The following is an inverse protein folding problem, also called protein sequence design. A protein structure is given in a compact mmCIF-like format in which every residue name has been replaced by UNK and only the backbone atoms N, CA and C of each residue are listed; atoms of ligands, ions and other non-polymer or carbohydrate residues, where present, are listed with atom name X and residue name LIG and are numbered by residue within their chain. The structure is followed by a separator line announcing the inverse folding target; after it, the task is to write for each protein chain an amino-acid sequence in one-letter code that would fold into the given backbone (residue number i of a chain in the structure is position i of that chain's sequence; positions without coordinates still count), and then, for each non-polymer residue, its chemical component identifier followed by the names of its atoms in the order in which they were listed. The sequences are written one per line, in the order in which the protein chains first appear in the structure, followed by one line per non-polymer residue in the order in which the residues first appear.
data_IF_485910446692
#
_entry.id   IF_485910446692
#
_cell.length_a   1.000
_cell.length_b   1.000
_cell.length_c   1.000
_cell.angle_alpha   90.00
_cell.angle_beta   90.00
_cell.angle_gamma   90.00
#
_symmetry.space_group_name_H-M   'P 1'
#
loop_
_entity.id
_entity.type
_entity.pdbx_description
1 polymer ?
#
# COMPACT_ATOMS: atom_id res chain seq x y z
N UNK A 1 -24.96 -10.57 17.02
CA UNK A 1 -25.22 -9.46 15.57
C UNK A 1 -24.63 -8.49 15.57
N UNK A 2 -24.33 -7.58 16.40
CA UNK A 2 -23.48 -5.96 16.32
C UNK A 2 -22.20 -6.64 15.95
N UNK A 3 -21.78 -7.57 16.45
CA UNK A 3 -20.09 -8.31 15.78
C UNK A 3 -19.67 -8.23 14.37
N UNK A 4 -20.90 -8.64 13.64
CA UNK A 4 -20.40 -9.23 12.09
C UNK A 4 -20.67 -7.83 11.42
N UNK A 5 -21.65 -6.73 11.50
CA UNK A 5 -21.60 -5.51 10.64
C UNK A 5 -20.88 -5.02 11.18
N UNK A 6 -19.81 -4.75 12.15
CA UNK A 6 -18.34 -3.86 12.08
C UNK A 6 -17.22 -4.25 11.19
N UNK A 7 -17.32 -6.19 10.84
CA UNK A 7 -16.26 -5.99 9.47
C UNK A 7 -16.56 -5.57 8.33
N UNK A 8 -17.93 -5.18 7.98
CA UNK A 8 -18.29 -5.04 6.50
C UNK A 8 -18.13 -3.63 6.50
N UNK A 9 -17.55 -2.70 7.54
CA UNK A 9 -17.79 -0.99 7.21
C UNK A 9 -16.18 -0.49 7.34
N UNK A 10 -15.11 -1.60 7.04
CA UNK A 10 -13.76 -1.07 7.06
C UNK A 10 -13.44 -1.55 5.39
N UNK A 11 -12.70 -0.27 5.30
CA UNK A 11 -12.21 -0.66 3.74
C UNK A 11 -11.44 -1.54 3.26
N UNK A 12 -11.10 -2.25 2.60
CA UNK A 12 -10.09 -3.54 3.00
C UNK A 12 -8.53 -3.31 2.17
N UNK A 13 -7.74 -3.47 3.30
CA UNK A 13 -6.67 -2.88 3.92
C UNK A 13 -5.21 -3.97 2.44
N UNK A 14 -4.36 -3.40 2.27
CA UNK A 14 -3.57 -4.09 1.71
C UNK A 14 -3.20 -5.32 2.32
N UNK A 15 -2.97 -5.67 3.90
CA UNK A 15 -2.83 -6.79 4.42
C UNK A 15 -3.84 -7.74 4.22
N UNK A 16 -5.75 -7.31 3.63
CA UNK A 16 -6.49 -8.50 3.46
C UNK A 16 -6.41 -8.71 2.19
N UNK A 17 -5.70 -8.10 1.37
CA UNK A 17 -4.98 -8.63 -0.07
C UNK A 17 -4.21 -9.66 0.29
N UNK A 18 -3.24 -9.76 0.88
CA UNK A 18 -1.89 -10.53 1.32
C UNK A 18 -2.51 -11.99 1.78
N UNK A 19 -3.40 -11.35 2.69
CA UNK A 19 -4.02 -12.75 3.47
C UNK A 19 -5.24 -13.50 2.48
N UNK A 20 -5.85 -13.29 1.97
CA UNK A 20 -6.55 -13.74 0.31
C UNK A 20 -6.03 -14.33 -0.51
N UNK A 21 -4.90 -13.39 -0.92
CA UNK A 21 -4.06 -14.60 -2.02
C UNK A 21 -3.18 -15.41 -1.12
N UNK A 22 -3.01 -15.50 0.12
CA UNK A 22 -1.97 -16.70 0.35
C UNK A 22 -3.27 -18.17 0.68
N UNK A 23 -4.58 -17.53 1.08
CA UNK A 23 -5.51 -18.55 1.37
C UNK A 23 -6.29 -19.31 -0.03
N UNK A 24 -6.00 -18.38 -1.15
CA UNK A 24 -6.27 -18.69 -3.02
C UNK A 24 -5.50 -19.68 -3.13
N UNK A 25 -4.15 -19.26 -2.78
CA UNK A 25 -3.19 -20.32 -2.94
C UNK A 25 -3.16 -21.78 -2.61
N UNK A 26 -3.16 -21.58 -0.81
CA UNK A 26 -3.87 -22.99 -0.23
C UNK A 26 -4.47 -23.59 -0.77
N UNK A 27 -6.15 -22.97 -0.85
CA UNK A 27 -7.04 -24.06 -1.64
C UNK A 27 -6.96 -24.37 -2.92
N UNK A 28 -5.94 -23.35 -3.60
CA UNK A 28 -5.82 -24.00 -5.33
C UNK A 28 -4.74 -25.32 -5.39
N UNK A 29 -4.00 -25.25 -4.15
CA UNK A 29 -2.77 -25.92 -4.15
C UNK A 29 -3.92 -27.45 -3.21
N UNK A 30 -4.62 -27.18 -2.48
CA UNK A 30 -5.53 -28.68 -1.87
C UNK A 30 -6.30 -28.80 -3.02
N UNK A 31 -6.86 -28.09 -3.78
CA UNK A 31 -8.17 -29.06 -4.74
C UNK A 31 -7.64 -29.39 -6.25
N UNK A 32 -5.68 -28.54 -6.23
CA UNK A 32 -5.84 -29.42 -7.70
C UNK A 32 -4.77 -31.02 -7.23
N UNK A 33 -4.47 -30.93 -5.69
CA UNK A 33 -3.92 -32.20 -4.79
C UNK A 33 -5.05 -33.34 -4.94
N UNK A 34 -6.51 -32.62 -4.93
CA UNK A 34 -7.46 -33.86 -5.00
C UNK A 34 -7.88 -34.17 -6.41
N UNK A 35 -7.89 -33.20 -7.14
CA UNK A 35 -8.40 -33.32 -8.27
C UNK A 35 -6.91 -34.78 -9.24
N UNK A 36 -5.73 -34.57 -8.79
CA UNK A 36 -4.88 -35.59 -9.07
C UNK A 36 -4.86 -36.81 -8.64
N UNK A 37 -5.39 -37.14 -7.16
CA UNK A 37 -5.70 -38.54 -6.82
C UNK A 37 -6.71 -38.84 -7.15
N UNK A 38 -8.42 -38.23 -7.29
CA UNK A 38 -9.07 -38.73 -7.87
C UNK A 38 -8.59 -39.34 -9.49
N UNK A 39 -7.76 -38.71 -10.15
CA UNK A 39 -7.67 -38.79 -11.83
C UNK A 39 -6.63 -39.97 -11.78
N UNK A 40 -5.20 -39.83 -10.41
CA UNK A 40 -4.85 -41.27 -10.50
C UNK A 40 -5.91 -42.91 -10.58
N UNK A 41 -6.51 -42.43 -9.85
CA UNK A 41 -8.00 -43.44 -9.33
C UNK A 41 -8.45 -43.97 -10.86
N UNK A 42 -9.01 -43.26 -11.22
CA UNK A 42 -9.68 -43.72 -12.02
C UNK A 42 -8.54 -44.35 -13.23
N UNK A 43 -7.62 -43.49 -13.36
CA UNK A 43 -6.56 -44.42 -14.56
C UNK A 43 -6.33 -45.47 -14.05
N UNK A 44 -5.94 -45.83 -13.01
CA UNK A 44 -5.78 -47.39 -12.42
C UNK A 44 -6.98 -48.05 -12.55
N UNK A 45 -7.89 -47.65 -12.46
CA UNK A 45 -9.71 -48.54 -12.47
C UNK A 45 -9.64 -48.86 -13.93
N UNK A 46 -9.34 -47.38 -14.98
CA UNK A 46 -9.42 -48.26 -16.25
C UNK A 46 -8.46 -48.83 -17.13
N UNK A 47 -6.98 -48.81 -16.34
CA UNK A 47 -5.84 -50.24 -16.36
C UNK A 47 -6.65 -51.48 -16.02
N UNK A 48 -7.26 -51.63 -15.05
CA UNK A 48 -7.68 -52.88 -14.50
C UNK A 48 -8.45 -52.97 -15.42
N UNK A 49 -9.37 -52.33 -15.90
CA UNK A 49 -10.61 -52.50 -16.51
C UNK A 49 -10.26 -53.06 -18.27
N UNK A 50 -9.03 -52.17 -18.45
CA UNK A 50 -8.40 -52.91 -19.58
C UNK A 50 -7.73 -54.36 -19.54
N UNK A 51 -7.27 -54.39 -18.44
CA UNK A 51 -6.74 -56.03 -18.72
C UNK A 51 -7.81 -57.04 -18.28
N UNK A 52 -8.80 -56.86 -17.75
CA UNK A 52 -9.69 -57.72 -17.52
C UNK A 52 -10.55 -57.79 -19.05
N UNK A 53 -10.62 -56.64 -19.91
CA UNK A 53 -11.51 -56.99 -21.25
C UNK A 53 -10.30 -57.61 -21.91
N UNK A 54 -9.09 -57.60 -22.05
CA UNK A 54 -7.87 -58.66 -22.71
C UNK A 54 -8.15 -59.96 -22.18
N UNK A 55 -8.42 -59.77 -21.34
CA UNK A 55 -8.83 -61.69 -20.30
C UNK A 55 -10.09 -62.07 -21.29
N UNK A 56 -11.38 -61.23 -21.12
CA UNK A 56 -12.64 -61.93 -21.79
C UNK A 56 -12.17 -61.75 -23.29
N UNK A 57 -11.40 -62.14 -23.89
CA UNK A 57 -11.18 -62.27 -25.21
C UNK A 57 -12.26 -60.97 -25.93
N UNK A 58 -12.41 -61.68 -27.03
CA UNK A 58 -13.72 -61.08 -28.41
C UNK A 58 -15.04 -60.44 -27.17
N UNK A 59 -15.37 -61.19 -25.98
CA UNK A 59 -16.37 -60.59 -25.59
C UNK A 59 -16.13 -59.58 -24.46
N UNK A 60 -14.90 -58.82 -24.77
CA UNK A 60 -14.25 -58.03 -23.61
C UNK A 60 -14.02 -56.70 -24.51
N UNK A 61 -14.32 -56.89 -25.83
CA UNK A 61 -13.85 -55.53 -27.42
C UNK A 61 -14.38 -53.99 -27.09
N UNK A 62 -15.89 -54.63 -26.83
CA UNK A 62 -16.82 -53.28 -25.82
C UNK A 62 -16.63 -52.57 -24.98
N UNK A 63 -15.77 -53.51 -23.88
CA UNK A 63 -15.69 -52.51 -22.51
C UNK A 63 -13.92 -52.08 -22.77
N UNK A 64 -13.44 -52.76 -23.50
CA UNK A 64 -11.95 -52.53 -23.81
C UNK A 64 -11.86 -50.84 -24.22
N UNK A 65 -13.17 -50.95 -25.31
CA UNK A 65 -12.73 -49.36 -25.77
C UNK A 65 -13.15 -47.91 -25.00
N UNK A 66 -14.35 -48.69 -23.93
CA UNK A 66 -14.57 -47.67 -22.78
C UNK A 66 -13.47 -47.40 -22.22
N UNK A 67 -12.77 -48.39 -21.80
CA UNK A 67 -11.79 -48.01 -20.72
C UNK A 67 -9.91 -47.19 -21.23
N UNK A 68 -10.25 -47.70 -22.77
CA UNK A 68 -9.32 -46.74 -23.37
C UNK A 68 -9.51 -45.20 -23.23
N UNK A 69 -10.55 -44.88 -23.51
CA UNK A 69 -11.60 -43.77 -23.29
C UNK A 69 -11.44 -43.10 -21.90
N UNK A 70 -11.53 -43.67 -20.94
CA UNK A 70 -11.56 -43.48 -19.65
C UNK A 70 -10.04 -42.37 -19.67
N UNK A 71 -9.02 -43.64 -19.43
CA UNK A 71 -7.53 -43.29 -19.31
C UNK A 71 -7.20 -42.12 -20.52
N UNK A 72 -7.30 -41.72 -21.50
CA UNK A 72 -7.65 -40.63 -22.25
C UNK A 72 -8.08 -39.44 -21.31
N UNK A 73 -9.18 -39.32 -21.00
CA UNK A 73 -10.17 -38.43 -20.26
C UNK A 73 -9.18 -38.51 -18.73
N UNK A 74 -8.63 -39.19 -18.10
CA UNK A 74 -8.10 -39.06 -17.16
C UNK A 74 -6.15 -38.36 -17.12
N UNK A 75 -5.99 -38.67 -18.52
CA UNK A 75 -4.66 -38.19 -18.79
C UNK A 75 -5.05 -36.60 -19.34
N UNK A 76 -6.29 -36.02 -19.79
CA UNK A 76 -6.02 -34.56 -20.26
C UNK A 76 -6.60 -34.28 -19.11
N UNK A 77 -7.74 -34.84 -18.01
CA UNK A 77 -7.74 -33.69 -16.45
C UNK A 77 -6.61 -33.65 -15.84
N UNK A 78 -5.50 -34.22 -15.93
CA UNK A 78 -4.35 -34.47 -15.26
C UNK A 78 -3.69 -33.12 -15.73
N UNK A 79 -3.56 -32.60 -17.16
CA UNK A 79 -2.86 -31.93 -17.94
C UNK A 79 -3.57 -30.70 -17.30
N UNK A 80 -4.55 -30.63 -17.39
CA UNK A 80 -6.01 -29.26 -17.38
C UNK A 80 -5.65 -28.70 -16.04
N UNK A 81 -5.19 -29.66 -15.09
CA UNK A 81 -5.17 -29.54 -13.56
C UNK A 81 -3.97 -28.83 -13.11
N UNK A 82 -2.87 -29.43 -13.73
CA UNK A 82 -1.42 -28.96 -13.85
C UNK A 82 -1.48 -27.68 -14.66
N UNK A 83 -2.29 -27.68 -15.32
CA UNK A 83 -1.98 -25.90 -16.23
C UNK A 83 -2.78 -25.39 -15.48
N UNK A 84 -4.24 -25.29 -14.99
CA UNK A 84 -4.56 -24.53 -13.54
C UNK A 84 -3.75 -24.25 -13.03
N UNK A 85 -2.97 -24.93 -12.13
CA UNK A 85 -2.00 -24.95 -10.70
C UNK A 85 -1.21 -23.91 -11.22
N UNK A 86 -0.34 -24.17 -12.54
CA UNK A 86 0.66 -23.11 -13.01
C UNK A 86 -0.03 -21.78 -13.19
N UNK A 87 -0.92 -21.64 -13.97
CA UNK A 87 -1.88 -20.55 -14.27
C UNK A 87 -2.02 -19.41 -12.82
N UNK A 88 -2.75 -20.93 -12.16
CA UNK A 88 -2.77 -19.91 -10.55
C UNK A 88 -1.97 -19.23 -9.83
N UNK A 89 -0.78 -20.03 -10.25
CA UNK A 89 0.27 -19.42 -8.92
C UNK A 89 1.08 -18.25 -9.45
N UNK A 90 1.11 -18.68 -10.89
CA UNK A 90 1.62 -17.19 -11.87
C UNK A 90 0.80 -15.61 -11.55
N UNK A 91 -0.49 -15.98 -11.57
CA UNK A 91 -1.42 -14.90 -11.32
C UNK A 91 -1.30 -14.31 -9.40
N UNK A 92 -0.92 -15.21 -8.72
CA UNK A 92 -0.61 -14.81 -7.60
C UNK A 92 0.56 -14.22 -6.64
N UNK A 93 1.46 -14.68 -7.80
CA UNK A 93 2.70 -14.37 -7.56
C UNK A 93 2.74 -12.13 -7.95
N UNK A 94 1.81 -12.44 -9.21
CA UNK A 94 1.61 -10.80 -10.12
C UNK A 94 0.56 -9.95 -9.35
N UNK A 95 -0.44 -10.94 -8.15
CA UNK A 95 -1.05 -9.93 -7.42
C UNK A 95 -0.37 -9.73 -5.79
N UNK A 96 0.71 -10.29 -5.25
CA UNK A 96 2.02 -10.21 -4.22
C UNK A 96 2.50 -9.16 -5.08
N UNK A 97 3.39 -9.12 -5.98
CA UNK A 97 3.67 -8.20 -6.44
C UNK A 97 3.23 -6.89 -6.57
N UNK A 98 2.15 -6.62 -7.23
CA UNK A 98 1.04 -5.26 -7.28
C UNK A 98 0.46 -4.97 -6.02
N UNK A 99 0.54 -5.96 -5.24
CA UNK A 99 0.09 -5.47 -3.78
C UNK A 99 1.36 -4.62 -2.96
N UNK A 100 2.95 -5.26 -3.20
CA UNK A 100 3.50 -4.71 -2.28
C UNK A 100 4.33 -3.18 -3.19
N UNK A 101 3.76 -3.57 -4.73
CA UNK A 101 3.88 -1.77 -5.46
C UNK A 101 3.15 -0.84 -4.97
N UNK A 102 1.81 -1.12 -4.20
CA UNK A 102 0.81 -0.05 -3.70
C UNK A 102 1.19 0.25 -2.21
N UNK A 103 1.77 -0.53 -1.59
CA UNK A 103 2.19 -0.51 -0.17
C UNK A 103 3.44 0.21 -0.40
N UNK A 104 4.32 0.28 -1.21
CA UNK A 104 5.36 1.32 -1.34
C UNK A 104 4.84 2.47 -2.01
N UNK A 105 3.88 2.33 -2.44
CA UNK A 105 3.24 3.92 -3.49
C UNK A 105 2.56 4.40 -2.40
N UNK A 106 2.10 4.01 -1.73
CA UNK A 106 0.89 4.61 -0.55
C UNK A 106 1.96 5.48 0.39
N UNK A 107 3.02 4.62 0.99
CA UNK A 107 3.91 5.19 1.91
C UNK A 107 4.48 6.39 1.43
N UNK A 108 5.24 5.79 -0.04
CA UNK A 108 5.78 6.98 -1.09
C UNK A 108 5.13 8.50 -1.04
N UNK A 109 3.78 8.28 -0.87
CA UNK A 109 2.72 9.69 -1.44
C UNK A 109 2.80 10.22 -0.12
N UNK A 110 1.99 9.75 1.30
CA UNK A 110 2.65 9.93 2.31
C UNK A 110 3.84 10.63 3.06
N UNK A 111 4.77 9.90 2.72
CA UNK A 111 6.45 11.21 2.91
C UNK A 111 6.39 12.36 1.96
N UNK A 112 5.95 12.18 1.12
CA UNK A 112 6.00 13.87 -0.50
C UNK A 112 5.01 14.91 0.95
N UNK A 113 3.81 14.17 1.04
CA UNK A 113 3.12 15.20 1.68
C UNK A 113 3.58 15.66 3.07
N UNK A 114 4.40 14.70 4.32
CA UNK A 114 4.43 15.19 5.31
C UNK A 114 6.21 16.53 4.62
N UNK A 115 6.52 15.84 3.79
CA UNK A 115 7.69 16.33 3.45
C UNK A 115 7.37 18.17 2.62
N UNK A 116 6.41 17.95 1.70
CA UNK A 116 5.60 19.33 1.35
C UNK A 116 5.12 20.45 2.52
N UNK A 117 4.27 19.56 3.75
CA UNK A 117 4.13 20.24 4.24
C UNK A 117 5.35 21.07 5.27
N UNK A 118 6.16 20.40 5.19
CA UNK A 118 7.13 20.90 6.31
C UNK A 118 8.39 21.30 5.09
N UNK A 119 8.08 21.86 3.95
CA UNK A 119 8.61 23.02 3.44
C UNK A 119 7.96 24.17 3.54
N UNK A 120 6.29 24.24 3.40
CA UNK A 120 5.98 25.00 3.16
C UNK A 120 5.76 25.87 5.00
N UNK A 121 6.39 25.44 6.00
CA UNK A 121 6.50 25.54 7.15
C UNK A 121 7.25 26.49 7.44
N UNK A 122 8.88 26.36 6.86
CA UNK A 122 9.86 26.30 6.73
C UNK A 122 9.94 27.53 5.78
N UNK A 123 9.17 27.56 4.19
CA UNK A 123 9.34 29.15 3.69
C UNK A 123 8.22 30.28 4.45
N UNK A 124 7.25 29.57 5.00
CA UNK A 124 6.83 30.57 6.05
C UNK A 124 7.62 30.98 7.34
N UNK A 125 8.32 30.38 7.52
CA UNK A 125 9.26 30.83 9.01
C UNK A 125 10.35 31.35 8.14
N UNK A 126 10.81 31.35 7.36
CA UNK A 126 11.76 32.00 6.74
C UNK A 126 11.35 33.37 5.99
N UNK A 127 10.02 33.30 5.98
CA UNK A 127 9.42 34.46 5.21
C UNK A 127 9.22 35.94 6.47
N UNK A 128 8.91 35.48 7.58
CA UNK A 128 8.41 35.67 8.47
C UNK A 128 9.76 36.53 9.03
N UNK A 129 11.13 35.22 9.20
CA UNK A 129 12.59 36.27 10.15
C UNK A 129 12.72 37.32 8.91
N UNK A 130 12.63 37.54 7.60
CA UNK A 130 13.38 38.63 6.38
C UNK A 130 12.55 39.21 7.18
N UNK A 131 11.52 39.07 7.16
CA UNK A 131 10.16 40.40 7.74
C UNK A 131 10.76 41.37 8.46
N UNK A 132 11.42 40.24 9.63
CA UNK A 132 11.56 40.86 11.05
C UNK A 132 12.80 41.73 11.17
N UNK A 133 13.76 40.71 10.26
CA UNK A 133 15.57 41.72 9.83
C UNK A 133 15.47 42.68 8.95
N UNK A 134 14.43 42.44 8.01
CA UNK A 134 14.05 44.45 6.87
C UNK A 134 14.11 45.08 8.22
N UNK A 135 13.24 44.75 9.05
CA UNK A 135 12.12 45.67 10.27
C UNK A 135 13.35 46.64 10.89
N UNK A 136 14.25 45.24 11.82
CA UNK A 136 15.60 45.98 12.13
C UNK A 136 16.35 46.65 11.29
N UNK A 137 16.73 46.10 10.17
CA UNK A 137 17.74 47.16 9.19
C UNK A 137 16.90 48.69 9.28
N UNK A 138 15.52 48.84 9.13
CA UNK A 138 15.18 50.10 8.40
C UNK A 138 14.41 51.06 10.11
N UNK A 139 14.18 50.30 11.37
CA UNK A 139 14.22 51.04 12.77
C UNK A 139 15.35 52.51 13.08
N UNK A 140 14.36 52.92 12.93
CA UNK A 140 15.18 54.46 13.15
C UNK A 140 16.06 54.27 14.77
N UNK A 141 15.68 53.98 15.46
CA UNK A 141 16.52 53.79 16.73
C UNK A 141 17.56 52.90 16.61
N UNK A 142 17.66 51.74 16.20
CA UNK A 142 18.71 50.96 15.48
C UNK A 142 19.32 51.52 14.46
N UNK A 143 19.36 52.24 13.04
CA UNK A 143 19.80 52.69 12.74
C UNK A 143 20.62 54.03 13.21
N UNK A 144 19.86 55.13 13.99
CA UNK A 144 20.67 55.61 14.64
C UNK A 144 21.75 55.34 15.99
N UNK A 145 21.66 54.06 16.54
CA UNK A 145 22.87 53.47 17.20
C UNK A 145 23.96 53.23 16.66
N UNK A 146 23.75 52.98 15.44
CA UNK A 146 24.62 52.32 14.40
C UNK A 146 25.58 53.29 13.98
N UNK A 147 25.00 54.45 13.71
CA UNK A 147 25.77 55.30 13.07
C UNK A 147 26.58 56.34 14.70
N UNK A 148 25.90 56.55 15.87
CA UNK A 148 26.40 56.63 17.01
C UNK A 148 25.96 55.76 18.05
N UNK A 149 26.92 55.35 18.34
CA UNK A 149 27.07 54.58 19.63
C UNK A 149 26.99 54.65 21.03
N UNK A 150 26.44 56.22 21.06
CA UNK A 150 26.76 56.94 22.41
C UNK A 150 25.48 55.82 23.34
N UNK A 151 25.98 56.15 24.58
CA UNK A 151 25.03 55.00 25.90
C UNK A 151 23.78 55.29 25.54
N UNK A 152 22.71 56.61 25.48
CA UNK A 152 21.70 57.11 25.17
C UNK A 152 21.08 56.59 24.24
N UNK A 153 21.58 55.72 22.53
CA UNK A 153 21.07 55.91 21.80
C UNK A 153 21.01 54.31 22.06
N UNK A 154 22.23 53.45 22.42
CA UNK A 154 21.70 52.29 22.90
C UNK A 154 20.63 52.01 23.73
N UNK A 155 20.46 52.72 24.71
CA UNK A 155 19.86 52.10 25.26
C UNK A 155 18.49 53.06 24.97
N UNK A 156 18.12 53.84 24.09
CA UNK A 156 16.84 53.96 23.49
C UNK A 156 16.23 52.76 22.56
N UNK A 157 17.41 52.09 22.10
CA UNK A 157 17.49 50.87 20.83
C UNK A 157 16.64 49.87 21.88
N UNK A 158 17.25 49.78 22.71
CA UNK A 158 17.66 48.40 23.42
C UNK A 158 16.22 48.54 24.28
N UNK A 159 15.56 49.82 24.72
CA UNK A 159 14.13 49.89 25.60
C UNK A 159 13.16 49.62 24.58
N UNK A 160 13.01 49.75 23.20
CA UNK A 160 12.26 49.49 21.72
C UNK A 160 12.11 48.08 22.00
N UNK A 161 13.14 46.74 22.47
CA UNK A 161 12.85 45.70 21.70
C UNK A 161 12.66 45.02 23.02
N UNK A 162 12.52 45.58 24.10
CA UNK A 162 11.88 44.87 25.17
C UNK A 162 10.34 44.39 25.55
N UNK A 163 9.47 45.67 24.39
CA UNK A 163 8.49 45.56 24.31
C UNK A 163 8.10 44.35 23.29
N UNK A 164 9.41 44.52 22.32
CA UNK A 164 8.94 43.43 21.05
C UNK A 164 9.19 41.70 21.45
N UNK A 165 9.66 41.57 22.63
CA UNK A 165 10.27 40.00 23.33
C UNK A 165 9.01 39.40 23.66
N UNK A 166 7.68 39.79 24.05
CA UNK A 166 6.75 39.39 24.45
C UNK A 166 6.35 37.73 23.01
N UNK A 167 6.20 37.07 23.29
CA UNK A 167 6.26 35.94 22.31
C UNK A 167 5.06 35.84 21.21
N UNK A 168 5.49 36.18 20.28
CA UNK A 168 5.12 36.92 18.92
C UNK A 168 3.35 35.88 18.77
N UNK A 169 2.62 36.15 19.44
CA UNK A 169 0.85 35.52 19.24
C UNK A 169 0.45 36.21 18.29
N UNK A 170 0.54 37.31 17.95
CA UNK A 170 -0.21 38.31 17.15
C UNK A 170 0.78 38.59 16.10
N UNK A 171 1.29 38.82 14.73
CA UNK A 171 1.46 39.44 13.89
C UNK A 171 0.88 40.59 13.39
N UNK A 172 0.91 41.85 14.35
CA UNK A 172 0.66 43.10 13.61
C UNK A 172 1.54 43.59 12.26
N UNK A 173 1.28 43.11 11.09
CA UNK A 173 1.65 43.58 9.34
C UNK A 173 1.13 45.16 9.82
N UNK A 174 1.57 46.61 9.90
CA UNK A 174 1.08 47.66 9.06
C UNK A 174 -0.53 47.10 8.69
N UNK A 175 -1.81 47.92 9.78
CA UNK A 175 -2.55 48.33 9.25
C UNK A 175 -3.22 47.16 9.26
N UNK A 176 -3.48 46.39 8.47
CA UNK A 176 -3.63 45.23 8.16
C UNK A 176 -4.40 44.01 9.03
N UNK A 177 -5.31 44.04 9.79
CA UNK A 177 -5.94 43.55 10.50
C UNK A 177 -6.51 41.84 9.62
N UNK A 178 -5.58 40.76 9.41
CA UNK A 178 -6.47 39.89 9.14
C UNK A 178 -6.54 38.93 10.32
N UNK A 179 -8.30 39.14 9.92
CA UNK A 179 -8.73 38.46 11.39
C UNK A 179 -8.76 36.80 10.61
N UNK A 180 -8.04 35.72 11.63
CA UNK A 180 -7.94 34.66 10.94
C UNK A 180 -9.37 34.24 12.58
N UNK A 181 -10.79 34.79 12.16
CA UNK A 181 -11.91 34.03 12.69
C UNK A 181 -11.71 32.39 12.31
N UNK A 182 -11.63 31.27 12.85
CA UNK A 182 -11.83 29.70 12.69
C UNK A 182 -11.25 29.26 13.86
#
# INVERSE_FOLDING_TARGET
MDQLIADTERAPALSDIVERTSEVRELTTTKVGQIRDVTGRLRMLALNAMIESARAGDQGRGFLVVAQEVREISTAVEGISSALAKELAGEIEALETLTRQMALQAQGSRLTDLALNAIELIDRNLYERTCDVRWWATDSAVAGCAENSTPEAVAYAASGWASFSEPIRSIRICGCVISTAG
#
